data_IF_828228629908
#
_entry.id   IF_828228629908
#
_cell.length_a   1.000
_cell.length_b   1.000
_cell.length_c   1.000
_cell.angle_alpha   90.00
_cell.angle_beta   90.00
_cell.angle_gamma   90.00
#
_symmetry.space_group_name_H-M   'P 1'
#
loop_
_entity.id
_entity.type
_entity.pdbx_description
1 polymer ?
#
# COMPACT_ATOMS: atom_id res chain seq x y z
N UNK A 1 -3.10 -26.92 -18.11
CA UNK A 1 -3.85 -25.86 -17.35
C UNK A 1 -3.72 -26.22 -15.41
N UNK A 2 -2.61 -26.31 -15.22
CA UNK A 2 -2.23 -25.75 -13.89
C UNK A 2 -0.67 -24.86 -13.87
N UNK A 3 -1.20 -23.32 -13.86
CA UNK A 3 -0.15 -22.54 -12.70
C UNK A 3 -0.92 -20.90 -12.68
N UNK A 4 -1.54 -21.12 -11.76
CA UNK A 4 -1.87 -19.98 -10.81
C UNK A 4 -2.68 -19.89 -9.71
N UNK A 5 -1.53 -20.53 -9.04
CA UNK A 5 -1.87 -20.68 -7.36
C UNK A 5 -0.63 -20.26 -6.49
N UNK A 6 0.12 -19.65 -7.86
CA UNK A 6 2.04 -20.13 -6.60
C UNK A 6 2.57 -18.45 -6.72
N UNK A 7 1.72 -17.18 -6.58
CA UNK A 7 2.07 -16.17 -6.75
C UNK A 7 2.37 -14.95 -5.56
N UNK A 8 1.86 -16.02 -3.63
CA UNK A 8 2.22 -15.31 -2.88
C UNK A 8 2.91 -15.98 -1.98
N UNK A 9 4.21 -15.01 -1.87
CA UNK A 9 5.18 -15.45 -1.04
C UNK A 9 5.00 -16.16 0.22
N UNK A 10 5.36 -17.46 0.90
CA UNK A 10 4.97 -18.26 1.87
C UNK A 10 5.65 -17.56 2.95
N UNK A 11 4.44 -16.72 4.02
CA UNK A 11 4.72 -16.21 4.73
C UNK A 11 4.27 -16.93 5.83
N UNK A 12 5.58 -17.92 6.44
CA UNK A 12 5.02 -18.61 7.33
C UNK A 12 4.21 -18.77 8.50
N UNK A 13 2.66 -19.87 7.86
CA UNK A 13 1.89 -19.94 8.50
C UNK A 13 1.74 -20.41 9.97
N UNK A 14 2.71 -20.51 10.52
CA UNK A 14 2.97 -21.04 11.96
C UNK A 14 2.76 -20.06 13.18
N UNK A 15 2.64 -18.74 12.69
CA UNK A 15 2.63 -17.75 13.35
C UNK A 15 0.83 -16.56 13.27
N UNK A 16 0.13 -17.58 12.56
CA UNK A 16 -1.46 -16.69 12.51
C UNK A 16 -2.08 -17.00 13.51
N UNK A 17 -2.80 -16.05 14.98
CA UNK A 17 -3.32 -17.00 15.87
C UNK A 17 -4.85 -17.41 15.40
N UNK A 18 -5.02 -18.47 16.11
CA UNK A 18 -6.64 -18.94 15.82
C UNK A 18 -7.84 -17.87 16.09
N UNK A 19 -8.42 -18.12 15.27
CA UNK A 19 -9.65 -16.95 15.51
C UNK A 19 -10.53 -17.65 16.26
N UNK A 20 -11.59 -17.39 17.10
CA UNK A 20 -12.75 -17.22 17.58
C UNK A 20 -13.25 -15.77 17.47
N UNK A 21 -14.60 -15.45 16.53
CA UNK A 21 -15.01 -14.29 16.92
C UNK A 21 -16.09 -14.81 16.08
N UNK A 22 -17.78 -15.34 16.55
CA UNK A 22 -18.91 -15.10 15.93
C UNK A 22 -19.82 -13.75 15.93
N UNK A 23 -19.74 -13.02 15.08
CA UNK A 23 -20.53 -12.02 15.05
C UNK A 23 -20.97 -11.41 13.44
N UNK A 24 -22.62 -11.78 13.61
CA UNK A 24 -23.42 -11.79 12.75
C UNK A 24 -23.59 -10.39 11.84
N UNK A 25 -22.52 -10.03 10.76
CA UNK A 25 -22.94 -8.69 10.48
C UNK A 25 -21.97 -8.74 8.62
N UNK A 26 -22.57 -9.62 8.43
CA UNK A 26 -22.94 -9.74 6.96
C UNK A 26 -22.87 -9.18 6.31
N UNK A 27 -21.35 -8.17 5.83
CA UNK A 27 -20.93 -7.01 5.33
C UNK A 27 -21.55 -7.92 3.65
N UNK A 28 -22.49 -7.18 3.23
CA UNK A 28 -22.59 -7.58 1.60
C UNK A 28 -21.26 -7.26 0.71
N UNK A 29 -21.36 -8.36 0.03
CA UNK A 29 -19.60 -8.64 -0.75
C UNK A 29 -19.99 -7.27 -1.91
N UNK A 30 -19.58 -6.74 -2.49
CA UNK A 30 -19.67 -6.14 -3.75
C UNK A 30 -19.41 -6.59 -4.78
N UNK A 31 -20.23 -6.75 -6.17
CA UNK A 31 -19.87 -7.65 -7.42
C UNK A 31 -19.51 -6.28 -8.17
N UNK A 32 -17.94 -7.00 -8.37
CA UNK A 32 -17.35 -5.90 -9.77
C UNK A 32 -15.86 -6.12 -9.37
N UNK A 33 -14.92 -5.53 -10.55
CA UNK A 33 -13.96 -5.24 -10.43
C UNK A 33 -12.94 -4.57 -9.56
N UNK A 34 -12.09 -4.28 -9.13
CA UNK A 34 -11.46 -3.30 -7.85
C UNK A 34 -11.42 -2.02 -8.32
N UNK A 35 -12.40 -1.22 -7.69
CA UNK A 35 -11.85 0.34 -7.85
C UNK A 35 -11.46 1.56 -7.16
N UNK A 36 -10.75 0.89 -5.75
CA UNK A 36 -10.01 1.49 -4.94
C UNK A 36 -8.57 0.96 -4.66
N UNK A 37 -7.38 1.84 -5.12
CA UNK A 37 -6.14 1.40 -5.16
C UNK A 37 -5.76 1.47 -3.33
N UNK A 38 -5.23 0.73 -2.64
CA UNK A 38 -4.65 1.43 -1.57
C UNK A 38 -3.46 0.80 -1.66
N UNK A 39 -2.21 1.93 -1.48
CA UNK A 39 -1.19 1.83 -1.06
C UNK A 39 -0.14 1.83 0.05
N UNK A 40 0.35 0.95 -0.23
CA UNK A 40 1.31 0.31 1.48
C UNK A 40 2.82 1.14 0.98
N UNK A 41 2.97 1.45 1.86
CA UNK A 41 4.50 2.22 1.52
C UNK A 41 5.20 1.81 2.94
N UNK A 42 6.20 0.83 2.87
CA UNK A 42 7.31 0.55 3.78
C UNK A 42 8.25 1.11 4.51
N UNK A 43 8.55 1.20 5.71
CA UNK A 43 10.08 2.30 6.55
C UNK A 43 11.26 1.95 5.85
N UNK A 44 11.78 2.22 6.91
CA UNK A 44 13.53 2.40 6.25
C UNK A 44 13.85 0.97 6.51
N UNK A 45 15.00 0.13 6.10
CA UNK A 45 15.28 -1.19 5.64
C UNK A 45 14.09 -2.00 5.44
N UNK A 46 13.11 -1.40 4.99
CA UNK A 46 11.74 -2.04 4.53
C UNK A 46 11.72 -2.92 3.17
N UNK A 47 10.83 -3.90 3.44
CA UNK A 47 10.43 -4.25 2.55
C UNK A 47 8.82 -4.45 1.66
N UNK A 48 8.18 -4.60 0.54
CA UNK A 48 6.48 -4.48 0.43
C UNK A 48 5.79 -5.38 1.42
N UNK A 49 6.80 -6.47 1.69
CA UNK A 49 6.25 -8.22 2.19
C UNK A 49 6.46 -7.19 3.68
N UNK A 50 7.07 -6.80 4.51
CA UNK A 50 6.70 -5.89 5.64
C UNK A 50 5.05 -5.47 5.98
N UNK A 51 5.04 -4.90 5.19
CA UNK A 51 2.93 -4.66 4.98
C UNK A 51 1.91 -5.48 5.05
N UNK A 52 2.47 -7.24 4.80
CA UNK A 52 1.27 -7.65 4.42
C UNK A 52 0.17 -8.03 5.91
N UNK A 53 0.24 -7.79 7.18
CA UNK A 53 -0.46 -7.85 7.88
C UNK A 53 -1.47 -6.78 7.46
N UNK A 54 -1.43 -5.37 6.91
CA UNK A 54 -2.50 -4.93 6.45
C UNK A 54 -3.20 -5.10 5.04
N UNK A 55 -2.31 -5.92 3.98
CA UNK A 55 -2.93 -6.26 3.09
C UNK A 55 -3.55 -7.33 3.35
N UNK A 56 -3.70 -8.13 3.97
CA UNK A 56 -4.14 -9.18 4.76
C UNK A 56 -5.49 -8.72 5.86
N UNK A 57 -5.88 -7.51 6.68
CA UNK A 57 -6.71 -7.06 6.84
C UNK A 57 -7.75 -6.94 5.69
N UNK A 58 -6.97 -5.87 4.84
CA UNK A 58 -7.96 -5.63 3.70
C UNK A 58 -8.81 -6.96 2.82
N UNK A 59 -8.20 -7.81 2.90
CA UNK A 59 -8.71 -9.07 2.19
C UNK A 59 -9.56 -9.76 3.02
N UNK A 60 -9.30 -9.84 4.36
CA UNK A 60 -9.69 -10.68 5.13
C UNK A 60 -11.19 -9.65 5.73
N UNK A 61 -11.29 -8.02 5.09
CA UNK A 61 -12.64 -7.31 4.90
C UNK A 61 -13.64 -7.71 4.16
N UNK A 62 -13.09 -8.74 3.16
CA UNK A 62 -14.11 -8.86 2.33
C UNK A 62 -14.53 -7.75 1.37
N UNK A 63 -13.67 -7.08 1.14
CA UNK A 63 -14.28 -6.08 0.17
C UNK A 63 -13.64 -5.76 -1.04
N UNK A 64 -14.48 -6.45 -1.37
CA UNK A 64 -13.80 -6.46 -3.62
C UNK A 64 -13.22 -5.45 -3.97
N UNK A 65 -13.94 -4.08 -3.42
CA UNK A 65 -13.43 -2.91 -4.17
C UNK A 65 -11.95 -2.37 -4.54
N UNK A 66 -11.28 -3.08 -3.20
CA UNK A 66 -9.13 -2.84 -2.71
C UNK A 66 -8.83 -3.87 -4.03
N UNK A 67 -8.16 -2.89 -4.70
CA UNK A 67 -6.82 -3.10 -5.10
C UNK A 67 -5.50 -3.39 -3.96
N UNK A 68 -5.06 -3.78 -3.51
CA UNK A 68 -3.69 -3.65 -2.93
C UNK A 68 -2.46 -3.55 -3.77
N UNK A 69 -1.31 -2.50 -2.96
CA UNK A 69 -0.31 -2.35 -3.43
C UNK A 69 0.75 -1.95 -2.57
N UNK A 70 1.25 -3.02 -2.51
CA UNK A 70 2.52 -3.28 -1.39
C UNK A 70 3.65 -2.36 -2.03
N UNK A 71 4.71 -1.70 -2.14
CA UNK A 71 5.38 -0.63 -2.47
C UNK A 71 6.70 -1.56 -2.66
N UNK A 72 7.15 -2.02 -3.84
CA UNK A 72 8.21 -2.85 -4.35
C UNK A 72 9.18 -1.85 -4.89
N UNK A 73 9.14 -0.35 -5.26
CA UNK A 73 9.87 0.36 -5.64
C UNK A 73 10.95 0.71 -5.62
N UNK A 74 11.01 0.40 -4.25
CA UNK A 74 12.18 1.77 -3.31
C UNK A 74 12.75 0.57 -2.52
N UNK A 75 12.90 -0.81 -2.91
CA UNK A 75 13.04 -1.70 -1.60
C UNK A 75 14.71 -1.58 -2.09
N UNK A 76 15.79 -1.74 -0.96
CA UNK A 76 16.91 -1.61 -0.33
C UNK A 76 17.74 -0.12 -0.63
N UNK A 77 16.66 1.04 -1.36
CA UNK A 77 16.75 2.40 -1.84
C UNK A 77 16.56 3.15 -0.63
N UNK A 78 15.94 2.53 0.35
CA UNK A 78 15.48 3.75 1.48
C UNK A 78 16.09 4.86 2.24
N UNK A 79 17.47 4.78 1.77
CA UNK A 79 18.51 5.88 2.02
C UNK A 79 18.79 6.45 0.43
N UNK A 80 18.51 6.33 -0.25
CA UNK A 80 18.34 7.32 -1.22
C UNK A 80 17.79 8.62 -1.05
N UNK A 81 17.10 9.10 -0.13
CA UNK A 81 16.48 10.45 -0.07
C UNK A 81 14.80 9.70 -0.11
N UNK A 82 14.51 10.98 0.24
CA UNK A 82 12.30 10.65 0.22
C UNK A 82 12.20 11.24 -1.50
N UNK A 83 12.80 11.78 -1.72
CA UNK A 83 12.41 12.44 -2.80
C UNK A 83 12.58 11.51 -4.13
N UNK A 84 13.65 10.43 -3.90
CA UNK A 84 13.79 8.93 -4.95
C UNK A 84 13.20 8.44 -4.86
N UNK A 85 12.48 7.75 -3.48
CA UNK A 85 11.87 6.83 -3.01
C UNK A 85 10.54 7.59 -3.39
N UNK A 86 10.02 8.57 -3.64
CA UNK A 86 8.68 8.97 -3.41
C UNK A 86 8.14 9.33 -4.99
N UNK A 87 9.48 9.57 -5.32
CA UNK A 87 9.52 9.65 -7.21
C UNK A 87 9.19 8.41 -7.97
N UNK A 88 9.68 6.94 -7.44
CA UNK A 88 9.91 5.59 -7.63
C UNK A 88 8.32 5.09 -7.44
N UNK A 89 7.78 5.71 -6.24
CA UNK A 89 6.20 5.29 -5.75
C UNK A 89 5.23 6.20 -6.92
N UNK A 90 5.65 7.11 -7.21
CA UNK A 90 4.16 8.11 -8.03
C UNK A 90 4.49 7.01 -9.01
N UNK A 91 5.83 6.78 -9.76
CA UNK A 91 5.73 5.77 -11.14
C UNK A 91 4.99 4.53 -11.26
N UNK A 92 5.36 3.76 -9.61
CA UNK A 92 4.44 2.65 -9.64
C UNK A 92 3.02 2.77 -9.22
N UNK A 93 2.51 3.29 -8.53
CA UNK A 93 1.01 4.05 -8.90
C UNK A 93 0.36 4.50 -9.85
N UNK A 94 1.30 5.36 -10.42
CA UNK A 94 0.90 5.40 -11.51
C UNK A 94 0.58 4.22 -12.91
N UNK A 95 1.56 3.08 -13.34
CA UNK A 95 1.67 2.13 -13.97
C UNK A 95 0.65 1.34 -13.58
N UNK A 96 0.34 1.18 -11.86
CA UNK A 96 -0.53 0.19 -11.28
C UNK A 96 -2.04 0.82 -11.76
N UNK A 97 -2.49 1.84 -11.73
CA UNK A 97 -3.55 2.71 -12.30
C UNK A 97 -3.64 2.82 -13.93
N UNK A 98 -2.73 2.28 -14.61
CA UNK A 98 -2.74 2.41 -16.24
C UNK A 98 -3.32 0.96 -16.20
N UNK A 99 -2.51 -0.31 -15.56
CA UNK A 99 -2.82 -1.54 -15.93
C UNK A 99 -4.36 -1.94 -15.69
N UNK A 100 -4.35 -1.43 -14.69
CA UNK A 100 -5.95 -1.78 -13.69
C UNK A 100 -6.98 0.08 -14.14
N UNK A 101 -7.26 -0.23 -15.24
CA UNK A 101 -8.75 0.55 -15.46
C UNK A 101 -9.79 0.63 -14.92
N UNK A 102 -10.22 0.03 -13.56
CA UNK A 102 -11.27 0.46 -13.34
C UNK A 102 -11.12 1.24 -11.76
N UNK A 103 -9.22 1.04 -11.02
CA UNK A 103 -8.94 1.97 -10.11
C UNK A 103 -9.84 3.66 -10.81
N UNK A 104 -10.19 4.18 -10.04
CA UNK A 104 -10.52 5.38 -9.46
C UNK A 104 -10.44 6.35 -8.36
N UNK A 105 -10.11 5.39 -7.51
CA UNK A 105 -10.27 6.30 -6.31
C UNK A 105 -8.35 5.45 -5.82
N UNK A 106 -7.47 6.45 -4.76
CA UNK A 106 -6.41 6.11 -4.34
C UNK A 106 -6.65 6.26 -2.67
N UNK A 107 -6.21 5.30 -1.68
CA UNK A 107 -5.71 5.58 -0.96
C UNK A 107 -3.62 5.37 -0.39
N UNK A 108 -3.50 6.45 0.64
CA UNK A 108 -1.97 5.73 0.49
C UNK A 108 -1.64 5.52 2.06
N UNK A 109 -1.41 4.52 2.76
CA UNK A 109 -1.14 4.15 3.94
C UNK A 109 0.36 3.57 4.09
N UNK A 110 1.16 4.86 5.25
CA UNK A 110 2.34 4.96 5.31
C UNK A 110 3.23 4.29 6.42
N UNK A 111 4.12 3.51 6.68
CA UNK A 111 4.76 3.31 8.17
C UNK A 111 5.94 3.86 7.53
N UNK A 112 6.66 4.41 9.00
CA UNK A 112 7.70 5.34 9.11
C UNK A 112 8.09 6.04 8.38
N UNK A 113 9.26 5.90 7.64
CA UNK A 113 9.86 6.26 6.33
C UNK A 113 8.84 6.40 5.41
N UNK A 114 7.75 5.61 4.80
CA UNK A 114 6.96 5.00 3.95
C UNK A 114 6.27 6.12 4.07
N UNK A 115 5.77 7.07 5.49
CA UNK A 115 4.89 8.01 5.53
C UNK A 115 5.43 9.34 4.91
N UNK A 116 6.37 9.60 4.98
CA UNK A 116 7.48 10.71 3.98
C UNK A 116 7.12 10.68 2.09
N UNK A 117 8.04 9.10 2.39
CA UNK A 117 7.71 8.74 0.82
C UNK A 117 6.27 8.64 0.47
N UNK A 118 5.13 8.56 0.92
CA UNK A 118 3.85 8.66 0.28
C UNK A 118 3.36 10.30 0.16
N UNK A 119 3.83 10.85 0.82
CA UNK A 119 3.59 12.19 0.96
C UNK A 119 4.00 13.06 -0.25
N UNK A 120 5.45 12.66 -0.14
CA UNK A 120 6.34 12.83 -1.78
C UNK A 120 5.86 12.74 -2.91
N UNK A 121 5.66 10.99 -2.58
CA UNK A 121 4.66 10.80 -4.03
C UNK A 121 3.43 11.15 -4.51
N UNK A 122 2.63 11.72 -3.87
CA UNK A 122 1.42 12.32 -3.66
C UNK A 122 1.42 13.52 -4.06
N UNK A 123 2.62 14.87 -3.79
CA UNK A 123 3.04 15.58 -4.61
C UNK A 123 3.33 15.47 -6.16
N UNK A 124 4.41 14.30 -6.08
CA UNK A 124 4.71 13.74 -7.69
C UNK A 124 3.00 14.08 -8.28
N UNK A 125 2.64 12.74 -7.70
CA UNK A 125 1.26 12.50 -8.63
C UNK A 125 0.25 13.93 -8.74
N UNK A 126 0.26 14.89 -7.77
CA UNK A 126 -0.55 15.91 -8.23
C UNK A 126 0.21 17.09 -9.31
N UNK A 127 1.46 17.05 -9.04
CA UNK A 127 1.80 18.05 -10.25
C UNK A 127 1.82 17.38 -11.55
N UNK A 128 1.75 16.10 -11.70
CA UNK A 128 1.38 15.63 -13.22
C UNK A 128 0.43 15.30 -13.55
N UNK A 129 -1.10 15.93 -12.63
CA UNK A 129 -2.70 15.87 -12.53
C UNK A 129 -3.08 14.33 -12.66
N UNK A 130 -2.38 13.70 -12.10
CA UNK A 130 -2.99 12.00 -12.05
C UNK A 130 -4.37 11.98 -11.09
N UNK A 131 -4.33 12.89 -10.14
CA UNK A 131 -6.25 13.44 -9.47
C UNK A 131 -7.05 13.85 -10.15
N UNK A 132 -6.87 14.18 -11.61
CA UNK A 132 -8.28 14.66 -12.05
C UNK A 132 -8.86 13.54 -12.92
N UNK A 133 -8.30 12.69 -12.54
CA UNK A 133 -8.75 11.26 -13.17
C UNK A 133 -8.96 10.29 -12.12
N UNK A 134 -8.60 10.39 -10.95
CA UNK A 134 -8.18 9.24 -10.17
C UNK A 134 -8.64 9.84 -8.65
N UNK A 135 -9.54 9.76 -7.76
CA UNK A 135 -10.56 10.53 -6.23
C UNK A 135 -8.88 9.95 -5.67
N UNK A 136 -8.62 11.26 -5.29
CA UNK A 136 -7.89 10.94 -3.74
C UNK A 136 -8.95 10.38 -2.17
N UNK A 137 -8.67 9.75 -1.28
CA UNK A 137 -9.41 9.37 -0.55
C UNK A 137 -8.58 9.16 0.84
N UNK A 138 -7.62 8.55 0.81
CA UNK A 138 -6.87 8.57 2.38
C UNK A 138 -5.66 8.91 2.12
N UNK A 139 -5.23 9.40 3.26
CA UNK A 139 -3.24 9.74 3.38
C UNK A 139 -3.55 9.21 4.59
N UNK A 140 -3.07 7.86 5.20
CA UNK A 140 -2.75 7.43 6.85
C UNK A 140 -1.45 7.49 7.19
N UNK A 141 -0.82 7.91 8.13
CA UNK A 141 0.54 7.30 8.06
C UNK A 141 1.41 7.20 10.12
N UNK A 142 1.90 5.98 9.71
CA UNK A 142 2.03 5.87 11.35
C UNK A 142 3.36 5.15 11.56
N UNK A 143 3.52 5.74 12.75
CA UNK A 143 5.06 6.20 13.47
C UNK A 143 5.90 7.10 12.51
N UNK A 144 5.14 8.18 11.65
CA UNK A 144 6.47 8.70 10.72
C UNK A 144 6.66 9.87 11.14
N UNK A 145 8.29 10.22 10.82
CA UNK A 145 8.92 11.32 11.57
C UNK A 145 8.37 12.09 10.95
N UNK A 146 7.42 13.14 10.69
CA UNK A 146 7.00 13.92 9.67
C UNK A 146 7.83 15.67 10.33
N UNK A 147 8.06 15.65 11.13
CA UNK A 147 8.94 16.34 11.97
C UNK A 147 10.18 16.77 11.91
N UNK A 148 10.79 15.64 11.29
CA UNK A 148 12.15 15.36 11.29
C UNK A 148 12.46 14.03 12.68
N UNK A 149 13.57 13.64 12.92
CA UNK A 149 13.81 12.57 13.84
C UNK A 149 15.34 13.50 14.51
N UNK A 150 15.11 14.00 16.01
CA UNK A 150 16.39 14.59 16.85
C UNK A 150 17.71 14.41 16.71
N UNK A 151 17.75 12.46 16.44
CA UNK A 151 19.01 12.08 16.34
C UNK A 151 18.74 10.60 15.25
N UNK A 152 19.58 10.15 14.53
CA UNK A 152 19.87 9.23 13.51
C UNK A 152 20.23 7.97 14.81
N UNK A 153 18.86 6.88 14.02
CA UNK A 153 19.28 5.71 15.00
C UNK A 153 20.87 4.96 14.57
N UNK A 154 21.59 5.06 15.89
CA UNK A 154 22.97 4.89 15.83
C UNK A 154 23.16 3.36 15.37
#
# INVERSE_FOLDING_TARGET
EKEEEDLLPVVNRRKLPAEKTKGNHQLRAPQGPPTHLIVLAHGVYGYGSDMWYFAYLFEKAKCPIYHVLSATSYEGRTRDGVDLCGGLLAEEVQKCVSEIKTLKKVSFIGHSLGGLVCRYAIGVLMKDGFFQKVQPEHFVSFASPHLGVRRLAS
#
